data_IF_581214768021
#
_entry.id   IF_581214768021
#
_cell.length_a   1.000
_cell.length_b   1.000
_cell.length_c   1.000
_cell.angle_alpha   90.00
_cell.angle_beta   90.00
_cell.angle_gamma   90.00
#
_symmetry.space_group_name_H-M   'P 1'
#
loop_
_entity.id
_entity.type
_entity.pdbx_description
1 polymer ?
#
# COMPACT_ATOMS: atom_id res chain seq x y z
N UNK A 1 14.04 53.81 4.71
CA UNK A 1 13.13 52.85 4.33
C UNK A 1 12.38 52.23 4.98
N UNK A 2 10.83 52.54 5.65
CA UNK A 2 10.30 51.80 6.92
C UNK A 2 9.57 50.72 6.37
N UNK A 3 9.53 49.14 6.90
CA UNK A 3 9.26 48.28 7.40
C UNK A 3 7.42 48.48 7.44
N UNK A 4 6.82 48.14 6.43
CA UNK A 4 5.10 48.52 6.57
C UNK A 4 4.95 47.17 7.38
N UNK A 5 4.52 46.98 8.64
CA UNK A 5 3.68 46.33 9.35
C UNK A 5 2.27 45.80 8.76
N UNK A 6 2.12 44.29 8.10
CA UNK A 6 0.84 43.90 7.62
C UNK A 6 -0.02 43.64 8.91
N UNK A 7 -1.04 44.12 9.09
CA UNK A 7 -2.15 44.01 9.89
C UNK A 7 -2.60 42.69 9.61
N UNK A 8 -2.71 42.01 10.57
CA UNK A 8 -3.65 40.42 10.03
C UNK A 8 -5.08 41.33 9.69
N UNK A 9 -5.70 41.73 8.65
CA UNK A 9 -7.49 42.13 8.67
C UNK A 9 -7.85 40.97 9.36
N UNK A 10 -8.41 41.12 10.60
CA UNK A 10 -10.22 40.68 10.85
C UNK A 10 -10.97 39.93 9.80
N UNK A 11 -11.49 38.72 9.46
CA UNK A 11 -11.83 38.24 8.97
C UNK A 11 -13.84 39.50 8.63
N UNK A 12 -14.01 39.75 7.99
CA UNK A 12 -15.50 40.39 7.46
C UNK A 12 -16.30 39.71 8.15
N UNK A 13 -17.25 39.76 9.44
CA UNK A 13 -18.26 39.08 10.12
C UNK A 13 -19.27 38.54 9.14
N UNK A 14 -19.62 39.17 7.68
CA UNK A 14 -20.36 38.90 7.13
C UNK A 14 -20.16 37.60 6.24
N UNK A 15 -19.04 37.31 5.74
CA UNK A 15 -18.09 36.09 5.62
C UNK A 15 -18.31 34.52 6.41
N UNK A 16 -17.95 35.09 7.37
CA UNK A 16 -17.98 34.05 9.00
C UNK A 16 -19.09 33.74 8.96
N UNK A 17 -20.23 34.89 9.08
CA UNK A 17 -21.89 34.60 8.90
C UNK A 17 -22.59 33.42 7.48
N UNK A 18 -21.58 33.39 6.49
CA UNK A 18 -22.23 32.89 5.32
C UNK A 18 -21.55 31.08 5.14
N UNK A 19 -20.94 30.97 5.90
CA UNK A 19 -20.12 29.73 6.55
C UNK A 19 -21.42 29.01 7.39
N UNK A 20 -21.99 28.20 7.01
CA UNK A 20 -22.50 26.88 7.39
C UNK A 20 -22.09 26.26 8.30
N UNK A 21 -22.19 25.98 9.14
CA UNK A 21 -21.39 24.66 10.03
C UNK A 21 -22.09 23.14 9.97
N UNK A 22 -21.72 22.33 8.95
CA UNK A 22 -22.57 21.31 8.54
C UNK A 22 -22.13 20.06 9.88
N UNK A 23 -20.95 19.80 10.09
CA UNK A 23 -20.72 19.09 10.91
C UNK A 23 -20.29 19.72 12.74
N UNK A 24 -21.69 19.99 13.19
CA UNK A 24 -21.21 20.86 14.29
C UNK A 24 -20.29 20.12 15.66
N UNK A 25 -20.04 18.56 15.54
CA UNK A 25 -20.06 17.68 16.47
C UNK A 25 -18.60 16.53 15.98
N UNK A 26 -18.25 17.57 15.02
CA UNK A 26 -17.01 16.98 13.91
C UNK A 26 -15.95 17.24 14.97
N UNK A 27 -14.76 16.55 15.27
CA UNK A 27 -13.60 16.27 15.48
C UNK A 27 -12.13 16.26 14.34
N UNK A 28 -10.97 16.60 14.67
CA UNK A 28 -9.75 17.29 13.65
C UNK A 28 -8.63 16.19 14.55
N UNK A 29 -8.18 15.48 13.89
CA UNK A 29 -6.84 14.62 14.03
C UNK A 29 -6.09 14.55 12.99
N UNK A 30 -4.69 15.36 14.02
CA UNK A 30 -3.46 15.49 13.35
C UNK A 30 -2.85 13.99 13.45
N UNK A 31 -2.27 13.53 12.86
CA UNK A 31 -1.71 12.00 13.26
C UNK A 31 -0.30 12.09 12.91
N UNK A 32 0.60 11.84 13.78
CA UNK A 32 2.07 11.27 13.92
C UNK A 32 2.52 10.16 14.31
N UNK A 33 3.48 9.58 14.66
CA UNK A 33 4.54 8.18 14.49
C UNK A 33 4.47 7.89 16.02
N UNK A 34 3.99 9.50 16.99
CA UNK A 34 4.45 9.11 18.53
C UNK A 34 3.23 9.99 19.12
N UNK A 35 2.65 11.09 18.30
CA UNK A 35 1.99 11.67 19.23
C UNK A 35 0.77 12.01 18.33
N UNK A 36 -0.53 11.76 18.61
CA UNK A 36 -1.52 12.45 18.27
C UNK A 36 -2.37 13.31 18.70
N UNK A 37 -2.48 14.48 17.71
CA UNK A 37 -3.10 15.86 18.17
C UNK A 37 -4.95 15.71 17.95
N UNK A 38 -5.66 15.82 18.57
CA UNK A 38 -7.18 16.01 18.81
C UNK A 38 -7.63 17.43 19.17
N UNK A 39 -8.49 17.82 17.87
CA UNK A 39 -9.19 19.35 18.21
C UNK A 39 -10.92 19.01 18.38
N UNK A 40 -11.45 19.10 19.46
CA UNK A 40 -12.76 19.24 19.46
C UNK A 40 -13.69 20.44 19.06
N UNK A 41 -15.06 20.34 18.75
CA UNK A 41 -15.62 21.50 18.50
C UNK A 41 -15.36 22.59 19.45
N UNK A 42 -15.33 23.93 19.68
CA UNK A 42 -14.61 24.74 20.56
C UNK A 42 -16.26 25.00 21.52
N UNK A 43 -16.01 24.95 22.78
CA UNK A 43 -17.20 25.23 23.52
C UNK A 43 -17.87 23.63 24.25
N UNK A 44 -17.18 22.45 23.53
CA UNK A 44 -17.41 21.51 24.09
C UNK A 44 -17.15 20.98 25.39
N UNK A 45 -17.88 20.82 26.29
CA UNK A 45 -17.83 20.59 27.78
C UNK A 45 -16.57 19.09 28.21
N UNK A 46 -15.77 19.73 28.36
CA UNK A 46 -14.50 19.14 28.68
C UNK A 46 -13.71 19.41 30.05
N UNK A 47 -14.15 18.61 31.05
CA UNK A 47 -13.36 18.67 32.08
C UNK A 47 -11.71 18.65 31.74
N UNK A 48 -11.35 19.63 32.50
CA UNK A 48 -9.51 20.11 32.87
C UNK A 48 -8.90 18.72 32.88
N UNK A 49 -8.59 18.45 32.33
CA UNK A 49 -7.06 16.60 32.24
C UNK A 49 -5.71 17.79 32.73
N UNK A 50 -5.20 17.04 33.68
CA UNK A 50 -4.39 17.45 34.79
C UNK A 50 -3.17 17.12 33.19
N UNK A 51 -2.29 18.65 32.96
CA UNK A 51 -1.30 18.49 32.21
C UNK A 51 -0.24 17.35 33.01
N UNK A 52 0.43 16.69 31.99
CA UNK A 52 1.80 16.07 32.51
C UNK A 52 2.81 17.04 32.76
N UNK A 53 3.45 16.57 34.04
CA UNK A 53 4.84 17.42 34.36
C UNK A 53 5.42 17.64 33.05
N UNK A 54 5.95 19.09 33.17
CA UNK A 54 6.77 19.41 32.22
C UNK A 54 7.20 20.29 31.20
N UNK A 55 5.54 19.83 30.41
CA UNK A 55 4.87 20.88 28.95
C UNK A 55 4.56 22.35 29.18
N UNK A 56 5.19 23.49 29.36
CA UNK A 56 4.48 24.63 29.30
C UNK A 56 4.05 25.87 28.49
N UNK A 57 2.96 25.12 27.97
CA UNK A 57 2.44 25.73 26.78
C UNK A 57 0.93 25.42 27.30
N UNK A 58 -0.01 26.38 27.58
CA UNK A 58 -1.30 26.39 27.54
C UNK A 58 -2.06 25.92 27.00
N UNK A 59 -2.32 24.53 26.14
CA UNK A 59 -2.73 24.47 25.05
C UNK A 59 -4.37 24.65 25.35
N UNK A 60 -5.11 25.70 23.99
CA UNK A 60 -5.96 24.97 23.85
C UNK A 60 -7.40 24.25 23.91
N UNK A 61 -8.42 24.85 25.22
CA UNK A 61 -9.32 23.80 26.26
C UNK A 61 -9.49 22.98 25.30
N UNK A 62 -9.82 23.28 24.23
CA UNK A 62 -10.45 22.17 22.73
C UNK A 62 -9.62 21.59 21.68
N UNK A 63 -8.23 21.85 22.30
CA UNK A 63 -7.13 20.60 22.20
C UNK A 63 -6.43 19.74 23.09
N UNK A 64 -6.22 18.36 22.60
CA UNK A 64 -5.32 17.74 23.54
C UNK A 64 -4.19 17.02 22.70
N UNK A 65 -3.33 16.74 23.58
CA UNK A 65 -2.20 15.75 22.61
C UNK A 65 -2.45 14.37 23.35
N UNK A 66 -1.86 12.98 22.84
CA UNK A 66 -2.40 11.82 23.04
C UNK A 66 -0.99 10.92 22.84
N UNK A 67 -0.64 9.94 23.33
CA UNK A 67 0.24 9.07 22.98
C UNK A 67 -0.25 8.32 21.84
N UNK A 68 0.48 7.38 21.52
CA UNK A 68 -0.31 6.07 20.63
C UNK A 68 0.01 4.73 20.63
N UNK A 69 0.09 4.41 22.15
CA UNK A 69 -0.16 3.39 22.66
C UNK A 69 -1.53 3.10 22.55
N UNK A 70 -2.15 1.70 22.98
CA UNK A 70 -3.58 1.13 22.69
C UNK A 70 -4.55 1.81 23.87
N UNK A 71 -3.77 2.18 25.19
CA UNK A 71 -4.49 2.91 26.48
C UNK A 71 -4.97 4.12 25.93
N UNK A 72 -3.69 4.98 24.67
CA UNK A 72 -4.08 6.10 24.58
C UNK A 72 -5.33 6.34 23.63
N UNK A 73 -5.48 5.49 22.71
CA UNK A 73 -6.17 5.25 21.72
C UNK A 73 -7.67 5.17 22.18
N UNK A 74 -7.65 4.14 23.41
CA UNK A 74 -8.85 4.46 24.00
C UNK A 74 -9.19 5.34 24.76
N UNK A 75 -8.47 6.18 25.13
CA UNK A 75 -8.79 7.54 25.69
C UNK A 75 -8.84 8.68 25.30
N UNK A 76 -8.84 8.40 23.34
CA UNK A 76 -9.11 9.43 22.33
C UNK A 76 -10.43 8.87 22.39
N UNK A 77 -11.08 7.91 22.19
CA UNK A 77 -12.02 7.54 22.06
C UNK A 77 -13.36 7.82 23.43
N UNK A 78 -12.51 7.55 24.16
CA UNK A 78 -13.94 8.62 25.91
C UNK A 78 -13.83 9.82 25.79
N UNK A 79 -12.60 10.34 25.30
CA UNK A 79 -12.85 11.72 25.43
C UNK A 79 -13.72 12.57 24.44
N UNK A 80 -13.69 11.92 23.16
CA UNK A 80 -14.78 12.38 21.80
C UNK A 80 -15.74 12.17 22.54
N UNK A 81 -16.22 10.93 22.96
CA UNK A 81 -17.46 10.43 23.89
C UNK A 81 -18.07 11.71 24.71
N UNK A 82 -17.17 12.01 25.64
CA UNK A 82 -17.02 13.06 26.68
C UNK A 82 -17.98 14.31 26.36
N UNK A 83 -17.14 14.79 24.77
CA UNK A 83 -17.17 15.81 24.19
C UNK A 83 -18.32 15.85 23.22
N UNK A 84 -19.02 14.99 22.99
CA UNK A 84 -20.18 14.85 22.21
C UNK A 84 -19.83 14.65 20.73
N UNK A 85 -18.69 14.23 20.50
CA UNK A 85 -17.99 14.41 18.96
C UNK A 85 -18.84 12.83 18.34
N UNK A 86 -19.46 13.11 17.13
CA UNK A 86 -20.04 11.93 16.08
C UNK A 86 -19.07 11.31 14.99
N UNK A 87 -18.61 12.24 14.84
CA UNK A 87 -17.68 12.50 13.67
C UNK A 87 -16.13 13.18 13.47
N UNK A 88 -15.41 12.33 12.78
CA UNK A 88 -13.83 12.71 13.03
C UNK A 88 -13.24 12.86 11.68
N UNK A 89 -12.51 13.46 11.59
CA UNK A 89 -11.43 13.60 10.23
C UNK A 89 -9.91 13.29 11.05
N UNK A 90 -9.10 12.62 10.28
CA UNK A 90 -7.96 12.39 10.08
C UNK A 90 -7.11 12.38 8.87
N UNK A 91 -5.85 12.77 8.85
CA UNK A 91 -5.22 12.58 7.45
C UNK A 91 -4.57 11.69 7.82
N UNK A 92 -4.17 10.81 6.05
CA UNK A 92 -4.17 9.63 6.09
C UNK A 92 -2.86 9.30 5.48
N UNK A 93 -2.10 9.95 6.40
CA UNK A 93 -0.27 9.88 6.56
C UNK A 93 0.16 8.53 6.83
N UNK A 94 1.23 8.05 5.61
CA UNK A 94 1.62 6.69 5.98
C UNK A 94 0.59 5.28 6.95
N UNK A 95 1.22 4.93 7.89
CA UNK A 95 0.11 3.79 8.34
C UNK A 95 -0.36 4.12 10.11
N UNK A 96 0.21 5.00 10.24
CA UNK A 96 0.17 5.38 11.77
C UNK A 96 -1.56 5.87 12.28
N UNK A 97 -2.65 6.28 11.38
CA UNK A 97 -3.76 6.29 11.20
C UNK A 97 -4.58 5.11 11.29
N UNK A 98 -3.97 3.84 11.25
CA UNK A 98 -5.17 2.81 10.97
C UNK A 98 -5.20 1.97 12.25
N UNK A 99 -4.11 1.59 13.81
CA UNK A 99 -5.05 1.33 14.30
C UNK A 99 -6.00 2.29 15.23
N UNK A 100 -6.06 3.89 15.32
CA UNK A 100 -6.71 4.49 15.46
C UNK A 100 -8.24 4.93 14.71
N UNK A 101 -7.66 4.35 13.69
CA UNK A 101 -9.39 4.63 13.00
C UNK A 101 -10.45 3.45 12.77
N UNK A 102 -9.41 2.00 12.68
CA UNK A 102 -9.94 0.58 13.01
C UNK A 102 -10.44 0.84 14.48
N UNK A 103 -9.88 1.63 15.59
CA UNK A 103 -10.47 1.67 16.91
C UNK A 103 -12.06 2.57 17.29
N UNK A 104 -11.81 3.57 16.33
CA UNK A 104 -12.80 4.55 16.35
C UNK A 104 -14.21 3.86 15.83
N UNK A 105 -14.43 3.54 14.77
CA UNK A 105 -15.07 3.00 13.83
C UNK A 105 -15.78 1.82 14.49
N UNK A 106 -14.95 0.63 15.22
CA UNK A 106 -15.48 -0.35 15.82
C UNK A 106 -16.17 -0.07 17.27
N UNK A 107 -15.78 1.40 17.93
CA UNK A 107 -16.56 2.25 18.62
C UNK A 107 -18.01 3.02 18.41
N UNK A 108 -17.85 3.28 17.05
CA UNK A 108 -19.15 4.00 16.53
C UNK A 108 -18.99 5.17 15.88
N UNK A 109 -17.71 5.90 15.82
CA UNK A 109 -17.92 7.14 15.98
C UNK A 109 -17.79 7.00 13.40
N UNK A 110 -18.46 7.79 13.31
CA UNK A 110 -17.64 7.82 11.84
C UNK A 110 -16.81 9.01 11.21
N UNK A 111 -15.75 8.12 10.86
CA UNK A 111 -14.35 8.69 10.31
C UNK A 111 -14.15 8.60 9.25
N UNK A 112 -13.65 9.83 8.86
CA UNK A 112 -13.23 10.71 7.52
C UNK A 112 -12.03 10.89 6.82
N UNK A 113 -11.33 9.70 6.45
CA UNK A 113 -10.02 9.51 6.24
C UNK A 113 -9.74 10.93 5.09
N UNK A 114 -8.82 11.53 5.31
CA UNK A 114 -8.36 12.76 4.37
C UNK A 114 -7.13 12.30 3.43
N UNK A 115 -7.02 12.81 2.11
CA UNK A 115 -5.51 13.08 1.08
C UNK A 115 -5.12 14.53 1.73
N UNK A 116 -4.05 14.39 2.47
CA UNK A 116 -2.79 15.69 2.84
C UNK A 116 -3.16 16.37 1.72
N UNK A 117 -3.41 16.33 0.71
CA UNK A 117 -3.32 17.52 -0.37
C UNK A 117 -4.74 18.37 0.17
N UNK A 118 -5.43 17.64 0.50
CA UNK A 118 -6.68 18.49 0.90
C UNK A 118 -6.35 19.24 2.01
N UNK A 119 -5.73 18.87 3.02
CA UNK A 119 -5.61 19.80 4.26
C UNK A 119 -3.77 20.96 3.83
N UNK A 120 -3.68 20.35 3.04
CA UNK A 120 -2.28 21.80 3.08
C UNK A 120 -2.45 22.91 2.02
N UNK A 121 -3.92 23.05 1.39
CA UNK A 121 -4.25 23.81 0.56
C UNK A 121 -4.03 25.69 1.08
N UNK A 122 -3.75 25.55 2.53
CA UNK A 122 -4.09 26.77 2.99
C UNK A 122 -2.72 27.45 2.99
N UNK A 123 -2.17 28.56 2.13
CA UNK A 123 -1.30 29.35 2.08
C UNK A 123 -0.86 29.94 2.79
N UNK A 124 0.17 30.68 3.58
CA UNK A 124 0.88 31.34 5.21
C UNK A 124 0.28 30.70 6.01
N UNK A 125 0.07 29.28 6.67
CA UNK A 125 -0.81 29.22 7.93
C UNK A 125 0.45 28.37 8.54
N UNK A 126 0.66 28.78 9.91
CA UNK A 126 1.56 28.33 10.88
C UNK A 126 1.66 26.96 10.82
N UNK A 127 2.42 26.55 10.81
CA UNK A 127 2.89 24.43 10.56
C UNK A 127 3.30 24.50 11.88
N UNK A 128 2.02 23.95 13.14
CA UNK A 128 2.29 23.10 14.25
C UNK A 128 1.04 21.98 14.33
N UNK A 129 1.47 21.23 15.09
CA UNK A 129 0.38 20.20 15.36
C UNK A 129 -0.93 20.57 15.84
N UNK A 130 -0.89 21.53 17.00
CA UNK A 130 -2.13 22.42 17.28
C UNK A 130 -2.89 23.39 16.50
N UNK A 131 -2.10 24.04 15.05
CA UNK A 131 -2.60 24.44 13.96
C UNK A 131 -3.25 23.40 13.46
N UNK A 132 -2.25 22.26 12.92
CA UNK A 132 -3.13 21.41 11.90
C UNK A 132 -4.59 20.54 12.60
N UNK A 133 -4.09 20.43 13.46
CA UNK A 133 -5.67 19.39 13.78
C UNK A 133 -6.83 20.69 14.14
N UNK A 134 -6.62 21.81 14.60
CA UNK A 134 -7.82 22.60 14.53
C UNK A 134 -7.90 23.05 13.13
N UNK A 135 -7.38 23.23 12.43
CA UNK A 135 -7.67 23.12 11.27
C UNK A 135 -8.70 22.33 10.10
N UNK A 136 -7.72 20.69 10.16
CA UNK A 136 -8.91 20.13 10.05
C UNK A 136 -10.13 19.63 10.38
N UNK A 137 -10.41 20.00 11.94
CA UNK A 137 -11.40 19.62 12.74
C UNK A 137 -12.20 20.88 12.32
N UNK A 138 -11.94 22.27 11.63
CA UNK A 138 -12.92 23.32 10.92
C UNK A 138 -13.14 23.22 9.72
N UNK A 139 -12.14 23.06 8.91
CA UNK A 139 -12.79 22.53 7.64
C UNK A 139 -13.56 20.87 7.15
N UNK A 140 -13.54 20.10 8.41
CA UNK A 140 -14.28 19.12 8.64
C UNK A 140 -15.93 19.62 8.90
N UNK A 141 -15.66 20.44 10.21
CA UNK A 141 -17.27 21.38 10.37
C UNK A 141 -17.96 21.85 9.13
N UNK A 142 -16.89 22.48 8.44
CA UNK A 142 -17.53 23.38 7.27
C UNK A 142 -18.20 22.50 6.10
N UNK A 143 -17.84 20.86 6.65
CA UNK A 143 -18.21 19.86 5.24
C UNK A 143 -17.22 20.35 4.08
N UNK A 144 -16.22 20.46 4.12
CA UNK A 144 -14.82 21.19 2.98
C UNK A 144 -13.79 19.98 2.87
N UNK A 145 -14.32 18.67 3.65
CA UNK A 145 -13.25 17.99 3.13
C UNK A 145 -14.10 16.63 2.25
N UNK A 146 -13.31 16.05 1.83
CA UNK A 146 -13.89 14.81 0.51
C UNK A 146 -13.24 13.41 1.42
N UNK A 147 -14.03 12.58 1.82
CA UNK A 147 -13.35 10.99 2.00
C UNK A 147 -12.49 10.71 0.99
N UNK A 148 -11.10 10.11 1.79
CA UNK A 148 -10.41 9.37 0.58
C UNK A 148 -11.30 8.05 0.33
N UNK A 149 -10.76 7.24 -0.72
CA UNK A 149 -11.68 5.97 -1.12
C UNK A 149 -10.84 5.01 -0.18
N UNK A 150 -12.00 4.41 0.58
CA UNK A 150 -11.28 3.07 1.00
C UNK A 150 -13.10 2.30 0.75
N UNK A 151 -12.04 0.95 0.38
CA UNK A 151 -13.19 -0.22 0.12
C UNK A 151 -14.05 -0.31 1.68
N UNK A 152 -14.91 -1.87 1.47
CA UNK A 152 -15.24 -2.17 2.46
C UNK A 152 -14.21 -3.13 3.27
N UNK A 153 -14.44 -3.56 4.51
CA UNK A 153 -13.53 -4.32 5.30
C UNK A 153 -13.16 -5.57 4.45
N UNK A 154 -13.76 -6.63 3.96
CA UNK A 154 -13.44 -7.80 2.94
C UNK A 154 -12.37 -7.45 2.11
N UNK A 155 -12.71 -6.25 1.64
CA UNK A 155 -11.97 -5.77 0.32
C UNK A 155 -10.50 -5.39 0.89
N UNK A 156 -10.63 -4.06 2.15
CA UNK A 156 -9.28 -3.89 2.42
C UNK A 156 -8.11 -4.95 3.42
N UNK A 157 -8.50 -6.16 3.67
CA UNK A 157 -8.18 -7.33 3.95
C UNK A 157 -7.17 -7.87 2.68
N UNK A 158 -7.55 -7.71 1.66
CA UNK A 158 -7.56 -8.33 0.19
C UNK A 158 -6.08 -7.78 -0.02
N UNK A 159 -6.77 -6.27 -0.17
CA UNK A 159 -5.77 -5.12 -0.26
C UNK A 159 -4.70 -4.74 0.08
N UNK A 160 -4.59 -5.13 1.31
CA UNK A 160 -3.27 -5.27 2.49
C UNK A 160 -2.31 -6.60 1.69
N UNK A 161 -3.23 -7.98 1.84
CA UNK A 161 -2.22 -8.89 1.33
C UNK A 161 -1.48 -8.72 0.15
N UNK A 162 -2.74 -8.68 -1.00
CA UNK A 162 -2.53 -7.71 -2.24
C UNK A 162 -0.84 -6.72 -2.61
N UNK A 163 -0.97 -6.13 -1.56
CA UNK A 163 0.19 -5.13 -1.60
C UNK A 163 1.20 -5.57 -0.45
N UNK A 164 1.32 -6.07 0.10
CA UNK A 164 2.22 -7.33 0.77
C UNK A 164 3.24 -7.93 -0.59
N UNK A 165 2.03 -8.48 -0.95
CA UNK A 165 2.51 -9.79 -2.59
C UNK A 165 3.57 -8.87 -3.33
N UNK A 166 2.82 -7.53 -3.57
CA UNK A 166 3.85 -6.55 -4.85
C UNK A 166 5.33 -6.50 -3.85
N UNK A 167 5.58 -5.89 -3.19
CA UNK A 167 6.75 -5.73 -1.65
C UNK A 167 7.44 -7.13 -1.91
N UNK A 168 7.13 -8.15 -1.88
CA UNK A 168 7.94 -9.64 -2.09
C UNK A 168 8.20 -9.36 -3.18
N UNK A 169 7.85 -9.47 -4.43
CA UNK A 169 7.86 -9.42 -5.42
C UNK A 169 9.15 -8.28 -6.19
N UNK A 170 8.80 -7.09 -5.69
CA UNK A 170 9.80 -6.45 -5.48
C UNK A 170 11.20 -6.35 -4.74
N UNK A 171 11.11 -7.01 -3.76
CA UNK A 171 12.66 -7.46 -2.84
C UNK A 171 12.97 -8.68 -3.56
N UNK A 172 12.39 -9.56 -4.57
CA UNK A 172 12.54 -10.97 -5.29
C UNK A 172 14.01 -10.02 -6.10
N UNK A 173 13.13 -8.86 -7.05
CA UNK A 173 13.15 -8.37 -7.77
C UNK A 173 14.96 -7.81 -7.42
N UNK A 174 14.78 -7.38 -7.04
CA UNK A 174 16.15 -6.71 -5.92
C UNK A 174 17.42 -7.72 -6.17
N UNK A 175 17.20 -8.94 -5.23
CA UNK A 175 17.86 -9.90 -5.38
C UNK A 175 18.40 -10.49 -6.91
N UNK A 176 17.61 -10.19 -7.93
CA UNK A 176 17.74 -10.74 -9.19
C UNK A 176 18.54 -10.21 -9.52
N UNK A 177 18.75 -8.30 -9.36
CA UNK A 177 19.38 -7.67 -10.47
C UNK A 177 21.16 -7.76 -9.79
N UNK A 178 21.17 -8.35 -7.73
CA UNK A 178 22.47 -8.63 -7.27
C UNK A 178 22.76 -10.00 -7.94
N UNK A 179 22.19 -11.11 -8.18
CA UNK A 179 22.35 -12.28 -8.95
C UNK A 179 23.07 -11.54 -10.31
N UNK A 180 22.59 -10.72 -11.15
CA UNK A 180 22.59 -10.72 -12.54
C UNK A 180 24.29 -9.62 -12.35
N UNK A 181 24.55 -8.52 -11.30
CA UNK A 181 25.64 -7.97 -10.87
C UNK A 181 26.99 -8.92 -10.55
N UNK A 182 26.24 -10.21 -9.84
CA UNK A 182 27.60 -10.82 -9.68
C UNK A 182 28.15 -11.41 -10.39
N UNK A 183 27.28 -12.16 -11.17
CA UNK A 183 28.04 -12.74 -12.62
C UNK A 183 28.39 -11.97 -13.64
N UNK A 184 28.22 -10.70 -13.58
CA UNK A 184 28.81 -9.86 -14.61
C UNK A 184 29.66 -9.58 -14.14
N UNK A 185 30.22 -9.19 -12.53
CA UNK A 185 31.54 -8.79 -12.13
C UNK A 185 32.91 -10.08 -12.04
N UNK A 186 32.25 -10.96 -12.20
CA UNK A 186 33.27 -12.52 -12.72
C UNK A 186 32.92 -12.85 -14.02
N UNK A 187 32.53 -11.81 -14.75
CA UNK A 187 32.31 -11.30 -16.70
C UNK A 187 31.77 -12.94 -17.25
N UNK A 188 30.98 -13.23 -16.79
CA UNK A 188 29.93 -14.51 -17.18
C UNK A 188 28.13 -13.88 -17.54
N UNK A 189 28.44 -13.74 -18.79
CA UNK A 189 27.77 -13.14 -19.68
C UNK A 189 26.35 -14.17 -19.59
N UNK A 190 26.23 -14.83 -18.74
CA UNK A 190 24.41 -15.55 -19.16
C UNK A 190 23.22 -14.48 -19.43
N UNK A 191 23.12 -13.39 -18.86
CA UNK A 191 22.12 -12.64 -19.73
C UNK A 191 21.86 -12.34 -20.60
N UNK A 192 23.28 -12.55 -21.60
CA UNK A 192 23.14 -11.83 -23.01
C UNK A 192 22.70 -13.13 -24.02
N UNK A 193 22.43 -14.89 -23.45
CA UNK A 193 23.03 -16.11 -24.42
C UNK A 193 21.45 -16.63 -23.76
N UNK A 194 20.89 -15.77 -22.51
CA UNK A 194 19.55 -16.03 -22.34
C UNK A 194 18.56 -15.11 -22.42
N UNK A 195 16.92 -15.58 -23.18
CA UNK A 195 16.37 -14.42 -22.72
C UNK A 195 15.75 -14.09 -21.81
N UNK A 196 15.49 -15.13 -20.67
CA UNK A 196 15.07 -14.72 -19.41
C UNK A 196 15.84 -15.57 -17.94
N UNK A 197 17.03 -14.80 -17.56
CA UNK A 197 17.53 -15.08 -16.61
C UNK A 197 16.91 -16.49 -15.40
N UNK A 198 15.60 -15.69 -15.18
CA UNK A 198 15.09 -16.93 -14.24
C UNK A 198 13.87 -17.79 -14.94
N UNK A 199 14.43 -17.99 -16.38
CA UNK A 199 14.13 -19.22 -16.81
C UNK A 199 14.72 -20.60 -16.60
N UNK A 200 14.20 -21.71 -17.21
CA UNK A 200 15.18 -23.18 -16.76
C UNK A 200 16.55 -23.05 -16.96
N UNK A 201 17.00 -22.60 -18.37
CA UNK A 201 18.13 -22.48 -18.30
C UNK A 201 19.45 -21.28 -17.94
N UNK A 202 18.88 -20.61 -17.29
CA UNK A 202 19.39 -19.54 -16.52
C UNK A 202 19.42 -19.95 -15.21
N UNK A 203 18.53 -20.40 -14.13
CA UNK A 203 17.92 -20.71 -13.15
C UNK A 203 19.22 -22.15 -13.05
N UNK A 204 19.05 -22.86 -13.40
CA UNK A 204 19.61 -24.40 -13.90
C UNK A 204 21.27 -24.20 -13.91
N UNK A 205 21.46 -23.35 -14.61
CA UNK A 205 22.98 -22.88 -14.79
C UNK A 205 23.83 -22.05 -13.63
N UNK A 206 22.54 -21.13 -13.02
CA UNK A 206 23.07 -20.31 -12.03
C UNK A 206 23.12 -21.46 -10.42
N UNK A 207 22.50 -22.22 -10.60
CA UNK A 207 22.21 -22.84 -8.80
C UNK A 207 23.62 -23.96 -9.51
N UNK A 208 23.84 -24.45 -10.63
CA UNK A 208 25.01 -25.59 -10.36
C UNK A 208 26.45 -24.68 -10.82
N UNK A 209 26.09 -23.14 -10.88
CA UNK A 209 27.86 -22.01 -10.61
C UNK A 209 27.69 -22.56 -8.81
N UNK A 210 26.43 -22.03 -8.40
CA UNK A 210 26.20 -22.21 -6.99
C UNK A 210 27.37 -23.41 -6.01
N UNK A 211 26.48 -24.69 -6.90
CA UNK A 211 27.43 -25.93 -6.60
C UNK A 211 28.73 -26.28 -6.26
N UNK A 212 29.13 -25.09 -7.06
CA UNK A 212 30.73 -25.62 -7.50
C UNK A 212 31.13 -25.58 -8.70
N UNK A 213 30.10 -25.88 -9.72
CA UNK A 213 30.60 -26.08 -11.50
C UNK A 213 31.14 -25.18 -11.59
N UNK A 214 32.45 -25.09 -12.80
CA UNK A 214 32.96 -24.25 -13.28
C UNK A 214 33.55 -24.27 -14.74
N UNK A 215 33.08 -25.78 -15.09
CA UNK A 215 33.36 -26.02 -16.68
C UNK A 215 32.38 -25.60 -17.77
N UNK A 216 32.58 -24.61 -18.27
CA UNK A 216 31.86 -23.87 -19.29
C UNK A 216 30.78 -24.82 -20.39
N UNK A 217 31.57 -26.17 -20.83
CA UNK A 217 30.78 -26.72 -21.33
C UNK A 217 29.70 -27.78 -20.38
N UNK A 218 30.17 -28.23 -19.49
CA UNK A 218 28.97 -28.82 -18.10
C UNK A 218 28.12 -27.96 -18.03
N UNK A 219 28.16 -26.63 -17.75
CA UNK A 219 27.28 -25.69 -17.70
C UNK A 219 26.26 -25.48 -18.85
N UNK A 220 26.72 -25.50 -20.16
CA UNK A 220 26.06 -25.14 -21.47
C UNK A 220 25.36 -26.46 -22.06
N UNK A 221 25.19 -27.44 -21.03
CA UNK A 221 24.94 -29.10 -21.47
C UNK A 221 23.09 -28.83 -20.48
N UNK A 222 23.55 -27.79 -19.60
CA UNK A 222 22.20 -27.53 -18.58
C UNK A 222 21.19 -26.34 -19.88
N UNK A 223 21.38 -26.29 -21.16
CA UNK A 223 20.41 -25.61 -21.73
C UNK A 223 19.07 -26.29 -22.24
N UNK A 224 18.02 -25.89 -22.12
CA UNK A 224 16.64 -26.29 -22.17
C UNK A 224 16.93 -26.05 -23.92
N UNK A 225 16.53 -27.09 -24.41
CA UNK A 225 16.13 -27.61 -25.81
C UNK A 225 15.53 -26.54 -26.82
N UNK A 226 14.82 -25.44 -25.99
CA UNK A 226 13.99 -24.33 -26.44
C UNK A 226 14.97 -22.87 -26.55
N UNK A 227 16.05 -23.41 -25.87
CA UNK A 227 17.15 -22.18 -26.11
C UNK A 227 17.40 -21.74 -27.18
N UNK A 228 17.14 -20.63 -27.41
CA UNK A 228 17.77 -19.99 -28.97
C UNK A 228 19.45 -20.36 -29.23
N UNK A 229 20.18 -19.51 -28.59
CA UNK A 229 21.77 -19.97 -28.79
C UNK A 229 22.14 -21.13 -28.90
N UNK A 230 22.76 -21.61 -29.53
CA UNK A 230 23.80 -22.90 -29.38
C UNK A 230 24.64 -22.93 -27.96
N UNK A 231 24.90 -24.25 -27.52
CA UNK A 231 25.74 -25.25 -26.20
C UNK A 231 27.18 -24.33 -26.45
N UNK A 232 27.75 -24.18 -27.89
CA UNK A 232 29.05 -23.62 -27.90
C UNK A 232 28.66 -22.13 -27.33
N UNK A 233 28.03 -21.19 -28.15
CA UNK A 233 27.65 -19.97 -27.76
C UNK A 233 27.33 -19.70 -26.03
N UNK A 234 26.72 -20.15 -25.94
CA UNK A 234 26.58 -20.01 -23.87
C UNK A 234 27.51 -20.39 -23.24
N UNK A 235 28.99 -21.97 -23.66
CA UNK A 235 29.96 -21.81 -22.98
C UNK A 235 30.78 -20.81 -23.20
N UNK A 236 30.56 -20.38 -24.83
CA UNK A 236 31.68 -19.08 -24.48
C UNK A 236 31.22 -17.98 -23.72
N UNK A 237 30.20 -17.38 -23.30
CA UNK A 237 29.33 -16.67 -23.05
C UNK A 237 29.65 -17.13 -20.72
N UNK A 238 30.18 -18.43 -20.87
CA UNK A 238 29.75 -18.77 -19.23
C UNK A 238 31.49 -19.16 -18.90
N UNK A 239 32.68 -18.70 -19.53
CA UNK A 239 34.17 -18.20 -19.22
C UNK A 239 33.99 -16.92 -18.35
N UNK A 240 34.02 -17.41 -16.81
CA UNK A 240 34.04 -16.37 -15.94
C UNK A 240 35.57 -16.44 -15.21
N UNK A 241 35.73 -15.49 -14.37
CA UNK A 241 37.46 -15.47 -13.65
C UNK A 241 36.87 -15.85 -12.14
N UNK A 242 35.57 -16.06 -11.50
CA UNK A 242 35.77 -17.18 -10.55
C UNK A 242 36.01 -16.75 -9.15
N UNK A 243 35.63 -15.12 -8.64
CA UNK A 243 35.86 -14.58 -7.34
C UNK A 243 35.16 -15.09 -6.35
N UNK A 244 36.47 -15.42 -5.64
CA UNK A 244 35.16 -16.46 -4.19
C UNK A 244 33.76 -15.05 -3.61
N UNK A 245 34.74 -13.79 -3.50
CA UNK A 245 33.71 -13.01 -2.40
C UNK A 245 32.36 -12.63 -3.90
N UNK A 246 32.13 -12.39 -5.34
CA UNK A 246 31.28 -12.65 -6.15
C UNK A 246 30.46 -13.60 -5.77
N UNK A 247 30.85 -15.17 -5.94
CA UNK A 247 30.47 -16.27 -5.75
C UNK A 247 29.66 -16.31 -4.44
N UNK A 248 29.99 -15.64 -3.36
CA UNK A 248 29.51 -15.73 -2.12
C UNK A 248 28.70 -14.70 -2.35
N UNK A 249 28.48 -13.67 -2.89
CA UNK A 249 27.31 -12.76 -3.05
C UNK A 249 26.24 -12.93 -3.86
N UNK A 250 26.64 -14.55 -4.68
CA UNK A 250 25.76 -14.54 -5.61
C UNK A 250 25.21 -15.90 -5.01
N UNK A 251 25.69 -16.76 -4.29
CA UNK A 251 25.04 -17.72 -3.15
C UNK A 251 23.99 -17.09 -2.74
N UNK A 252 24.32 -16.16 -1.94
CA UNK A 252 23.79 -14.98 -0.87
C UNK A 252 21.99 -14.56 -1.49
N UNK A 253 22.50 -14.04 -2.80
CA UNK A 253 21.35 -13.34 -3.67
C UNK A 253 20.26 -14.61 -4.19
N UNK A 254 21.10 -15.48 -4.69
CA UNK A 254 20.04 -16.82 -4.87
C UNK A 254 19.25 -17.34 -3.59
N UNK A 255 19.80 -17.52 -2.42
CA UNK A 255 18.84 -18.20 -1.17
C UNK A 255 17.67 -17.02 -0.84
N UNK A 256 18.29 -15.86 -0.91
CA UNK A 256 17.11 -14.94 -0.81
C UNK A 256 15.89 -14.80 -1.85
N UNK A 257 16.04 -15.00 -3.03
CA UNK A 257 15.65 -14.63 -4.25
C UNK A 257 14.91 -16.01 -3.90
N UNK A 258 15.49 -17.13 -3.61
CA UNK A 258 14.54 -18.68 -3.61
C UNK A 258 13.48 -18.25 -2.28
N UNK A 259 14.22 -18.04 -1.22
CA UNK A 259 13.51 -17.30 -0.37
C UNK A 259 12.07 -16.75 -0.20
N UNK A 260 12.40 -15.52 -0.87
CA UNK A 260 11.24 -14.69 -1.43
C UNK A 260 10.05 -15.35 -2.41
N UNK A 261 10.77 -16.17 -2.77
CA UNK A 261 9.60 -17.04 -3.89
C UNK A 261 8.84 -18.06 -2.93
N UNK A 262 9.41 -18.60 -1.97
CA UNK A 262 8.76 -18.87 -0.85
C UNK A 262 7.39 -18.56 -0.02
N UNK A 263 7.91 -17.20 -0.11
CA UNK A 263 6.68 -16.11 0.87
C UNK A 263 6.19 -16.08 -0.08
N UNK A 264 6.33 -15.82 -1.37
CA UNK A 264 4.87 -15.50 -2.51
C UNK A 264 4.16 -16.74 -2.43
N UNK A 265 4.64 -17.92 -2.53
CA UNK A 265 3.54 -19.00 -2.85
C UNK A 265 2.60 -18.97 -1.30
N UNK A 266 3.34 -18.10 0.30
CA UNK A 266 2.75 -18.67 0.95
C UNK A 266 1.69 -17.67 1.10
N UNK A 267 1.68 -16.46 0.53
CA UNK A 267 1.03 -14.99 0.71
C UNK A 267 -0.23 -15.66 -0.49
N UNK A 268 0.18 -16.40 -1.72
CA UNK A 268 -0.98 -16.54 -2.41
C UNK A 268 -1.99 -17.87 -1.89
N UNK A 269 -1.59 -18.56 -1.19
CA UNK A 269 -1.84 -19.44 -0.31
C UNK A 269 -3.44 -18.67 0.57
N UNK A 270 -2.61 -17.48 0.97
CA UNK A 270 -3.56 -17.00 2.02
C UNK A 270 -4.91 -15.63 0.91
N UNK A 271 -3.96 -15.18 -0.24
CA UNK A 271 -5.27 -14.38 -0.95
C UNK A 271 -6.19 -15.47 -1.46
N UNK A 272 -5.95 -16.84 -2.10
CA UNK A 272 -6.97 -17.72 -2.41
C UNK A 272 -7.72 -18.01 -1.44
N UNK A 273 -7.27 -18.33 0.17
CA UNK A 273 -8.33 -18.63 1.24
C UNK A 273 -9.03 -17.58 1.20
N UNK A 274 -8.50 -16.52 1.26
CA UNK A 274 -9.41 -14.96 1.67
C UNK A 274 -10.28 -15.02 0.63
N UNK A 275 -10.22 -15.09 -0.72
CA UNK A 275 -11.41 -14.73 -1.58
C UNK A 275 -12.29 -16.10 -1.82
N UNK A 276 -11.82 -17.27 -1.25
CA UNK A 276 -13.02 -18.20 -1.41
C UNK A 276 -14.38 -17.93 -0.30
N UNK A 277 -13.80 -16.97 1.03
CA UNK A 277 -14.50 -16.42 1.61
C UNK A 277 -15.03 -14.81 1.09
N UNK A 278 -15.09 -14.79 -0.31
CA UNK A 278 -16.10 -13.97 -0.67
C UNK A 278 -16.20 -14.26 -1.95
N UNK A 279 -16.52 -15.46 -2.23
CA UNK A 279 -16.99 -15.98 -3.49
C UNK A 279 -18.31 -15.69 -3.27
N UNK A 280 -19.18 -15.27 -4.65
CA UNK A 280 -21.02 -15.12 -4.15
C UNK A 280 -21.31 -16.78 -4.84
N UNK A 281 -22.43 -17.08 -3.73
CA UNK A 281 -23.38 -17.96 -4.18
C UNK A 281 -23.88 -18.32 -5.54
N UNK A 282 -24.08 -19.33 -5.78
CA UNK A 282 -24.23 -19.38 -7.47
C UNK A 282 -23.98 -19.16 -8.44
N UNK A 283 -22.21 -18.90 -8.58
CA UNK A 283 -21.46 -18.37 -9.61
C UNK A 283 -21.36 -19.60 -10.69
N UNK A 284 -22.18 -19.81 -11.95
CA UNK A 284 -21.74 -20.98 -12.92
C UNK A 284 -19.55 -21.17 -13.31
N UNK A 285 -19.18 -22.23 -13.66
CA UNK A 285 -18.41 -22.40 -13.91
C UNK A 285 -17.43 -21.92 -14.67
N UNK A 286 -16.66 -21.23 -15.02
CA UNK A 286 -15.98 -20.81 -16.62
C UNK A 286 -15.64 -22.02 -17.78
N UNK A 287 -15.85 -21.73 -18.48
CA UNK A 287 -15.56 -22.94 -19.47
C UNK A 287 -13.63 -23.02 -19.54
N UNK A 288 -13.34 -24.14 -19.76
CA UNK A 288 -11.58 -23.77 -19.51
C UNK A 288 -11.42 -22.83 -20.77
N UNK A 289 -9.77 -22.56 -20.25
CA UNK A 289 -9.42 -21.89 -21.63
C UNK A 289 -8.35 -23.01 -21.99
N UNK A 290 -8.80 -22.97 -23.56
CA UNK A 290 -7.89 -23.28 -24.42
C UNK A 290 -6.25 -23.55 -24.90
N UNK A 291 -5.75 -22.29 -23.96
CA UNK A 291 -4.84 -22.21 -23.64
C UNK A 291 -4.13 -22.68 -22.50
N UNK A 292 -3.17 -23.57 -22.33
CA UNK A 292 -2.27 -24.08 -20.81
C UNK A 292 -0.78 -23.48 -21.08
N UNK A 293 -1.23 -21.83 -20.71
CA UNK A 293 0.24 -20.95 -21.03
C UNK A 293 0.91 -21.42 -19.11
N UNK A 294 2.30 -21.23 -19.80
CA UNK A 294 3.48 -21.90 -18.69
C UNK A 294 3.63 -20.73 -17.93
N UNK A 295 3.33 -20.84 -16.78
CA UNK A 295 2.97 -19.96 -15.51
C UNK A 295 4.05 -19.17 -15.57
N UNK A 296 4.36 -17.73 -15.35
CA UNK A 296 5.68 -16.72 -15.19
C UNK A 296 5.82 -16.85 -14.05
N UNK A 297 7.36 -16.41 -13.07
CA UNK A 297 7.66 -16.47 -11.93
C UNK A 297 6.86 -15.81 -10.87
N UNK A 298 6.27 -14.29 -11.22
CA UNK A 298 5.67 -13.70 -10.53
C UNK A 298 4.26 -13.99 -10.68
N UNK A 299 3.75 -14.73 -11.05
CA UNK A 299 2.03 -14.77 -11.32
C UNK A 299 1.74 -16.08 -9.95
N UNK A 300 0.38 -15.61 -9.51
CA UNK A 300 0.10 -16.64 -8.43
C UNK A 300 0.06 -18.29 -8.45
N UNK A 301 -0.20 -18.57 -7.46
CA UNK A 301 -0.25 -19.85 -7.35
C UNK A 301 -1.18 -21.24 -7.85
N UNK A 302 -2.31 -19.74 -7.87
CA UNK A 302 -3.83 -20.52 -8.02
C UNK A 302 -4.38 -20.17 -9.24
N UNK A 303 -5.77 -20.66 -9.74
CA UNK A 303 -6.19 -20.40 -10.64
C UNK A 303 -7.49 -18.90 -10.31
N UNK A 304 -6.66 -17.70 -10.56
CA UNK A 304 -7.00 -16.64 -9.98
C UNK A 304 -8.28 -16.35 -11.79
N UNK A 305 -8.24 -16.38 -12.15
CA UNK A 305 -9.64 -16.36 -13.08
C UNK A 305 -10.86 -16.36 -12.71
N UNK A 306 -10.91 -18.27 -12.29
CA UNK A 306 -11.79 -18.71 -11.62
C UNK A 306 -12.08 -17.92 -10.14
N UNK A 307 -11.38 -17.72 -9.21
CA UNK A 307 -11.76 -17.22 -8.58
C UNK A 307 -12.03 -15.59 -8.40
N UNK A 308 -11.52 -15.04 -8.84
CA UNK A 308 -12.45 -13.82 -9.52
C UNK A 308 -13.75 -13.53 -10.37
N UNK A 309 -13.82 -14.34 -10.93
CA UNK A 309 -15.28 -14.73 -11.68
C UNK A 309 -16.17 -15.03 -10.57
N UNK A 310 -15.97 -16.22 -9.60
CA UNK A 310 -16.66 -16.92 -8.06
C UNK A 310 -17.28 -15.28 -6.92
N UNK A 311 -16.13 -14.04 -7.23
CA UNK A 311 -15.79 -13.03 -6.53
C UNK A 311 -16.66 -12.05 -7.27
N UNK A 312 -16.80 -12.09 -8.35
CA UNK A 312 -17.38 -10.65 -8.90
C UNK A 312 -18.49 -11.30 -9.46
N UNK A 313 -19.04 -12.29 -10.24
CA UNK A 313 -20.27 -12.80 -11.72
C UNK A 313 -19.57 -12.92 -12.90
N UNK A 314 -18.52 -12.03 -13.06
CA UNK A 314 -18.23 -11.68 -14.19
C UNK A 314 -16.51 -12.04 -14.56
N UNK A 315 -16.23 -12.43 -15.72
CA UNK A 315 -14.74 -13.08 -16.50
C UNK A 315 -13.99 -11.85 -16.70
N UNK A 316 -13.34 -11.24 -15.73
CA UNK A 316 -12.40 -9.81 -15.89
C UNK A 316 -11.34 -9.67 -17.25
N UNK A 317 -11.06 -11.47 -17.13
CA UNK A 317 -9.88 -11.53 -18.34
C UNK A 317 -10.63 -11.66 -19.72
N UNK A 318 -11.65 -11.60 -20.23
CA UNK A 318 -12.21 -11.36 -21.13
C UNK A 318 -12.16 -9.72 -21.93
N UNK A 319 -11.60 -8.76 -20.96
CA UNK A 319 -12.08 -7.84 -21.20
C UNK A 319 -9.91 -7.89 -22.18
N UNK A 320 -9.60 -7.04 -23.19
CA UNK A 320 -8.87 -6.89 -23.57
C UNK A 320 -7.53 -5.89 -23.01
N UNK A 321 -6.57 -6.86 -22.58
CA UNK A 321 -5.13 -6.02 -22.10
C UNK A 321 -5.40 -6.59 -20.28
N UNK A 322 -6.42 -7.06 -20.10
CA UNK A 322 -6.08 -7.32 -18.66
C UNK A 322 -6.36 -8.79 -18.38
N UNK A 323 -5.04 -9.07 -17.53
CA UNK A 323 -4.66 -9.99 -17.05
C UNK A 323 -4.90 -10.48 -16.33
N UNK A 324 -4.86 -11.89 -15.41
CA UNK A 324 -5.17 -12.27 -14.40
C UNK A 324 -4.79 -11.48 -13.45
N UNK A 325 -3.56 -11.40 -13.23
CA UNK A 325 -3.13 -10.33 -12.11
C UNK A 325 -3.18 -8.86 -12.17
N UNK A 326 -3.34 -8.15 -13.13
CA UNK A 326 -4.13 -6.77 -13.43
C UNK A 326 -5.52 -6.46 -13.08
N UNK A 327 -6.43 -7.83 -12.98
CA UNK A 327 -7.74 -7.92 -12.47
C UNK A 327 -7.51 -8.05 -11.02
N UNK A 328 -6.95 -8.84 -10.49
CA UNK A 328 -6.28 -8.66 -9.00
C UNK A 328 -5.91 -7.59 -7.98
N UNK A 329 -4.97 -7.01 -9.03
CA UNK A 329 -4.53 -5.58 -8.49
C UNK A 329 -5.77 -4.74 -8.59
N UNK A 330 -6.29 -4.62 -9.29
CA UNK A 330 -7.52 -3.77 -9.58
C UNK A 330 -8.65 -4.10 -8.80
N UNK A 331 -8.96 -5.25 -8.57
CA UNK A 331 -10.27 -4.97 -7.68
C UNK A 331 -9.86 -5.19 -6.15
N UNK A 332 -8.73 -5.34 -6.13
CA UNK A 332 -8.37 -5.72 -4.27
C UNK A 332 -8.07 -3.71 -4.09
N UNK A 333 -8.38 -2.69 -5.48
CA UNK A 333 -8.26 -1.64 -4.81
C UNK A 333 -9.42 -0.57 -4.84
N UNK A 334 -10.23 -1.23 -5.35
CA UNK A 334 -11.48 -0.53 -5.88
C UNK A 334 -12.47 -1.72 -5.00
N UNK A 335 -12.25 -2.92 -5.45
CA UNK A 335 -13.24 -3.66 -4.65
C UNK A 335 -13.98 -4.12 -5.61
N UNK A 336 -15.49 -4.58 -4.97
CA UNK A 336 -16.61 -5.27 -6.52
C UNK A 336 -17.73 -3.94 -6.32
N UNK A 337 -17.73 -3.41 -5.09
CA UNK A 337 -18.98 -2.35 -5.15
C UNK A 337 -18.75 -1.03 -6.29
N UNK A 338 -19.58 -1.18 -7.34
CA UNK A 338 -18.89 0.04 -8.36
C UNK A 338 -20.07 1.26 -7.94
N UNK A 339 -21.31 0.83 -6.94
CA UNK A 339 -22.22 2.10 -7.47
C UNK A 339 -21.86 3.37 -6.85
N UNK A 340 -20.58 3.55 -6.09
CA UNK A 340 -19.83 4.72 -5.94
C UNK A 340 -19.42 5.67 -6.67
N UNK A 341 -19.60 4.96 -8.37
CA UNK A 341 -19.42 5.63 -9.45
C UNK A 341 -20.56 5.60 -10.40
N UNK A 342 -21.03 7.02 -10.37
CA UNK A 342 -22.27 7.01 -11.08
C UNK A 342 -22.18 6.61 -12.52
N UNK A 343 -20.88 6.73 -13.00
CA UNK A 343 -20.69 6.39 -14.80
C UNK A 343 -19.37 6.07 -15.01
N UNK A 344 -19.28 5.23 -15.49
CA UNK A 344 -17.58 4.63 -16.23
C UNK A 344 -16.76 6.39 -16.34
N UNK A 345 -17.11 7.28 -16.92
CA UNK A 345 -16.43 7.99 -16.94
C UNK A 345 -15.93 8.92 -15.75
N UNK A 346 -17.40 8.52 -14.47
CA UNK A 346 -16.18 8.95 -12.99
C UNK A 346 -15.71 7.88 -12.55
N UNK A 347 -15.56 7.02 -12.52
CA UNK A 347 -14.84 5.80 -12.51
C UNK A 347 -13.26 6.04 -13.21
N UNK A 348 -13.22 6.75 -14.50
CA UNK A 348 -12.56 6.93 -15.17
C UNK A 348 -11.74 7.99 -15.13
N UNK A 349 -12.41 9.03 -14.23
CA UNK A 349 -11.46 10.26 -13.82
C UNK A 349 -11.22 9.95 -12.28
N UNK A 350 -11.59 9.12 -11.62
CA UNK A 350 -11.19 8.91 -10.22
C UNK A 350 -9.86 8.47 -10.32
N UNK A 351 -9.76 7.23 -11.40
CA UNK A 351 -8.37 6.11 -11.70
C UNK A 351 -7.35 7.57 -12.14
N UNK A 352 -7.40 8.75 -12.66
CA UNK A 352 -6.79 9.31 -13.08
C UNK A 352 -6.55 9.47 -14.84
#
# INVERSE_FOLDING_TARGET
MARRKSTASTPDPTVAALLQTLNPHAAGIDVGATELWVCVPPGARSSPCSSAPGVPTVLPPHVRRFGTFTADLHAIAAWLRQCQVTTVAMESTGVYWIPLDDLLESTGFQVLLVDPRQVQRAPNRPKTDVHDCQWIQRLHSLGLLTAAFRPEEPMRVWRSYQRHRANLIEDAGRHLQRIEKALEQMNVKLPEVVSDITGLTGMSIIRAIVRGERDPQALAKLRDRRCKESAATIARALQGTWQPEHLFALQQSLALYDYYHEQLQACDRVIEEHLKGLALPEVPALEPTRRVRRRRDNEVTFDARQRLHHVTGVDLTAIEGIEESTALVVLSEIGTDMSRWPSEKHFGSWLG
#
